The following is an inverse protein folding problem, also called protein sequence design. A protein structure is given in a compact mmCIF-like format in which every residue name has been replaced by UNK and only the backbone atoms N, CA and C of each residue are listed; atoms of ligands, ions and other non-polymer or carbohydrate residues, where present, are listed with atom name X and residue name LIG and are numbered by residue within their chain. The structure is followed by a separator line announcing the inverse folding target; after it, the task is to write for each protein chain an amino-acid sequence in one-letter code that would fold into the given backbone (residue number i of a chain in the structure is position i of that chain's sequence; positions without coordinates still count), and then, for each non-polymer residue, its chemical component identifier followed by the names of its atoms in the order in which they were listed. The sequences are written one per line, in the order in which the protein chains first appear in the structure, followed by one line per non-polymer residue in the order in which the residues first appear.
data_IF_244415256757
#
_entry.id   IF_244415256757
#
_cell.length_a   1.000
_cell.length_b   1.000
_cell.length_c   1.000
_cell.angle_alpha   90.00
_cell.angle_beta   90.00
_cell.angle_gamma   90.00
#
_symmetry.space_group_name_H-M   'P 1'
#
loop_
_entity.id
_entity.type
_entity.pdbx_description
1 polymer ?
#
# COMPACT_ATOMS: atom_id res chain seq x y z
N UNK A 1 -4.98 11.43 -11.41
CA UNK A 1 -5.83 10.12 -10.85
C UNK A 1 -6.99 9.82 -9.65
N UNK A 2 -8.08 9.40 -9.73
CA UNK A 2 -8.75 9.60 -8.06
C UNK A 2 -7.66 9.14 -7.18
N UNK A 3 -7.64 8.27 -7.12
CA UNK A 3 -6.00 8.16 -5.97
C UNK A 3 -5.32 8.86 -5.18
N UNK A 4 -4.98 9.58 -6.19
CA UNK A 4 -4.21 11.02 -5.94
C UNK A 4 -4.87 11.85 -5.27
N UNK A 5 -6.29 12.14 -5.69
CA UNK A 5 -7.39 13.40 -5.31
C UNK A 5 -7.41 13.02 -3.94
N UNK A 6 -8.02 11.95 -3.99
CA UNK A 6 -8.28 10.99 -2.55
C UNK A 6 -7.19 10.69 -1.59
N UNK A 7 -6.32 11.06 -1.56
CA UNK A 7 -5.26 10.87 -0.92
C UNK A 7 -4.72 12.42 -0.43
N UNK A 8 -4.43 12.92 -1.21
CA UNK A 8 -4.34 14.71 -1.11
C UNK A 8 -5.95 15.38 -0.07
N UNK A 9 -6.88 14.60 -0.29
CA UNK A 9 -8.35 14.90 0.75
C UNK A 9 -7.66 14.88 1.92
N UNK A 10 -7.20 12.84 2.09
CA UNK A 10 -8.07 12.66 3.42
C UNK A 10 -6.45 13.46 4.20
N UNK A 11 -5.12 13.60 3.76
CA UNK A 11 -3.84 14.40 3.96
C UNK A 11 -4.23 15.38 4.62
N UNK A 12 -5.38 16.34 3.68
CA UNK A 12 -5.59 18.02 4.25
C UNK A 12 -6.33 17.57 5.28
N UNK A 13 -7.41 16.94 5.25
CA UNK A 13 -8.60 17.04 6.22
C UNK A 13 -7.98 16.35 8.14
N UNK A 14 -7.20 15.14 7.74
CA UNK A 14 -6.28 14.65 8.92
C UNK A 14 -5.22 15.81 9.57
N UNK A 15 -4.49 16.81 8.24
CA UNK A 15 -3.96 17.45 8.97
C UNK A 15 -4.16 18.37 9.86
N UNK A 16 -5.46 19.17 9.15
CA UNK A 16 -6.60 20.42 9.62
C UNK A 16 -7.13 20.22 10.73
N UNK A 17 -7.18 18.81 11.54
CA UNK A 17 -7.64 18.30 12.57
C UNK A 17 -6.69 17.73 13.33
N UNK A 18 -5.06 18.01 13.05
CA UNK A 18 -3.95 18.40 13.82
C UNK A 18 -4.08 16.43 14.20
N UNK A 19 -4.47 15.63 13.90
CA UNK A 19 -4.32 14.25 13.88
C UNK A 19 -2.82 13.59 13.02
N UNK A 20 -2.24 12.47 13.54
CA UNK A 20 -1.25 11.85 13.09
C UNK A 20 -1.93 10.60 11.54
N UNK A 21 -1.35 10.57 10.57
CA UNK A 21 -1.85 9.50 9.48
C UNK A 21 -0.99 8.22 9.94
N UNK A 22 -1.22 7.12 9.72
CA UNK A 22 -0.73 5.78 9.82
C UNK A 22 -0.52 5.28 8.94
N UNK A 23 0.28 5.19 8.26
CA UNK A 23 0.21 3.80 7.22
C UNK A 23 0.55 2.70 7.12
N UNK A 24 0.00 1.61 7.20
CA UNK A 24 0.28 0.41 7.34
C UNK A 24 1.39 0.17 5.88
N UNK A 25 2.36 -0.29 5.65
CA UNK A 25 2.93 -0.55 4.23
C UNK A 25 4.01 -1.81 4.14
N UNK A 26 4.20 -2.25 2.86
CA UNK A 26 5.23 -3.32 2.67
C UNK A 26 6.64 -2.57 2.10
N UNK A 27 7.59 -2.89 3.25
CA UNK A 27 9.00 -1.89 2.86
C UNK A 27 9.36 -1.89 1.68
N UNK A 28 8.71 -2.76 0.87
CA UNK A 28 9.47 -2.69 -0.64
C UNK A 28 7.93 -2.62 -1.77
N UNK A 29 8.48 -1.73 -2.86
CA UNK A 29 7.73 -1.29 -4.04
C UNK A 29 7.00 -0.30 -3.62
N UNK A 30 5.77 -0.25 -3.01
CA UNK A 30 4.69 0.38 -3.06
C UNK A 30 4.41 1.67 -1.91
N UNK A 31 5.38 1.25 -1.06
CA UNK A 31 5.93 2.73 0.07
C UNK A 31 6.51 3.63 -0.87
N UNK A 32 7.67 2.90 -1.65
CA UNK A 32 8.59 4.07 -2.60
C UNK A 32 7.80 5.12 -3.42
N UNK A 33 6.42 4.44 -4.06
CA UNK A 33 5.47 4.58 -5.00
C UNK A 33 4.81 6.46 -4.57
N UNK A 34 4.34 5.61 -3.10
CA UNK A 34 3.59 6.88 -2.00
C UNK A 34 4.26 7.71 -1.87
N UNK A 35 5.88 7.61 -1.38
CA UNK A 35 6.96 8.13 -0.96
C UNK A 35 6.87 9.60 -1.93
N UNK A 36 6.92 9.20 -3.33
CA UNK A 36 7.39 10.01 -4.89
C UNK A 36 5.97 10.49 -4.84
N UNK A 37 4.43 10.03 -4.90
CA UNK A 37 3.43 11.08 -4.62
C UNK A 37 3.33 11.77 -3.62
N UNK A 38 3.37 11.52 -2.40
CA UNK A 38 3.80 12.50 -1.49
C UNK A 38 4.82 13.68 -1.94
N UNK A 39 5.80 13.22 -2.36
CA UNK A 39 7.00 14.81 -2.60
C UNK A 39 5.92 15.65 -4.22
N UNK A 40 5.78 14.76 -4.70
CA UNK A 40 5.10 15.53 -6.06
C UNK A 40 3.85 16.68 -5.81
N UNK A 41 3.11 16.06 -4.36
CA UNK A 41 1.92 16.89 -3.66
C UNK A 41 1.93 17.85 -3.01
N UNK A 42 3.50 17.68 -2.11
CA UNK A 42 4.15 18.89 -1.32
C UNK A 42 5.01 19.91 -2.35
N UNK A 43 5.15 19.22 -3.25
CA UNK A 43 5.67 20.20 -4.08
C UNK A 43 5.07 21.38 -5.04
N UNK A 44 4.14 20.76 -5.65
CA UNK A 44 2.59 21.71 -6.19
C UNK A 44 2.11 22.29 -4.76
N UNK A 45 2.29 22.70 -3.95
CA UNK A 45 1.39 23.07 -2.30
C UNK A 45 0.57 22.15 -2.02
N UNK A 46 -0.34 21.27 -2.60
CA UNK A 46 -1.49 20.60 -2.52
C UNK A 46 -1.28 19.94 -1.19
N UNK A 47 -0.79 19.64 -0.85
CA UNK A 47 -1.07 19.03 0.77
C UNK A 47 0.19 19.73 1.22
N UNK A 48 -0.24 20.11 3.16
CA UNK A 48 0.76 21.01 4.03
C UNK A 48 1.88 20.46 4.28
N UNK A 49 2.84 21.20 4.37
CA UNK A 49 4.56 20.43 4.79
C UNK A 49 4.53 19.89 6.12
N UNK A 50 4.26 18.66 6.31
CA UNK A 50 4.03 18.49 7.84
C UNK A 50 4.98 17.37 7.23
N UNK A 51 5.85 16.87 8.60
CA UNK A 51 6.55 15.86 8.49
C UNK A 51 6.14 14.35 8.83
N UNK A 52 7.41 13.68 7.64
CA UNK A 52 6.56 12.49 7.21
C UNK A 52 8.00 11.34 7.48
N UNK A 53 7.84 10.52 8.50
CA UNK A 53 8.12 9.43 8.81
C UNK A 53 8.33 8.28 7.88
N UNK A 54 9.05 7.75 7.51
CA UNK A 54 9.55 5.87 7.40
C UNK A 54 9.77 5.40 8.29
N UNK A 55 9.24 4.45 8.88
CA UNK A 55 9.60 3.90 10.03
C UNK A 55 9.85 2.26 9.84
N UNK A 56 10.67 1.88 9.15
CA UNK A 56 10.71 0.75 8.61
C UNK A 56 12.60 0.44 8.08
N UNK A 57 13.44 0.29 9.15
CA UNK A 57 14.64 -0.47 8.78
C UNK A 57 15.03 -1.22 7.05
N UNK A 58 14.02 -2.10 6.87
CA UNK A 58 14.18 -2.41 5.95
C UNK A 58 13.73 -1.28 4.66
N UNK A 59 12.93 -0.50 4.68
CA UNK A 59 12.27 0.33 4.02
C UNK A 59 13.22 1.12 3.61
N UNK A 60 14.26 1.79 4.66
CA UNK A 60 15.01 2.67 4.34
C UNK A 60 16.16 2.36 3.88
N UNK A 61 16.68 0.89 4.08
CA UNK A 61 17.95 0.12 3.48
C UNK A 61 17.59 -0.16 1.96
N UNK A 62 16.09 -0.06 1.34
CA UNK A 62 15.88 -0.85 0.27
C UNK A 62 15.35 0.94 -1.02
N UNK A 63 15.08 1.90 0.09
CA UNK A 63 15.47 2.93 -0.80
C UNK A 63 17.04 3.90 -0.92
N UNK A 64 17.93 3.07 -0.26
CA UNK A 64 19.05 3.43 -0.58
C UNK A 64 19.68 2.13 -2.02
N UNK A 65 19.17 1.70 -2.14
CA UNK A 65 19.50 0.86 -3.39
C UNK A 65 18.72 1.60 -4.25
N UNK A 66 17.29 2.09 -4.39
CA UNK A 66 16.83 2.38 -5.56
C UNK A 66 17.77 4.06 -5.82
N UNK A 67 18.27 4.68 -4.83
CA UNK A 67 19.15 5.73 -5.07
C UNK A 67 20.21 5.19 -5.39
N UNK A 68 20.95 4.50 -5.38
CA UNK A 68 22.06 4.05 -6.32
C UNK A 68 22.12 3.41 -7.51
N UNK A 69 20.32 3.30 -7.72
CA UNK A 69 19.83 2.30 -9.35
C UNK A 69 19.44 3.38 -10.17
N UNK A 70 19.34 4.73 -10.46
CA UNK A 70 18.71 5.79 -11.38
C UNK A 70 18.13 5.09 -12.63
N UNK A 71 19.14 4.26 -13.20
CA UNK A 71 19.23 3.62 -14.72
C UNK A 71 17.19 2.98 -14.78
N UNK A 72 17.07 2.17 -13.38
CA UNK A 72 15.91 1.41 -13.37
C UNK A 72 14.61 2.20 -13.11
N UNK A 73 14.83 3.36 -13.18
CA UNK A 73 13.73 4.49 -13.07
C UNK A 73 12.81 4.51 -14.65
N UNK A 74 11.54 4.84 -14.51
CA UNK A 74 11.41 4.96 -15.56
C UNK A 74 10.89 6.30 -16.23
N UNK A 75 10.97 6.61 -17.14
CA UNK A 75 11.09 7.96 -18.54
C UNK A 75 9.79 9.32 -17.87
N UNK A 76 8.97 8.98 -16.58
CA UNK A 76 8.21 9.92 -15.83
C UNK A 76 8.90 10.06 -14.78
N UNK A 77 9.72 9.45 -13.98
CA UNK A 77 10.33 9.90 -12.40
C UNK A 77 11.76 10.43 -13.31
N UNK A 78 12.12 9.98 -14.53
CA UNK A 78 13.68 10.90 -14.60
C UNK A 78 13.17 12.38 -15.43
N UNK A 79 11.94 12.56 -15.87
CA UNK A 79 11.18 13.71 -16.52
C UNK A 79 10.91 14.82 -14.94
N UNK A 80 10.86 14.39 -14.02
CA UNK A 80 9.89 15.04 -12.65
C UNK A 80 11.71 15.73 -11.96
N UNK A 81 12.36 14.61 -12.15
CA UNK A 81 13.29 14.50 -10.84
C UNK A 81 14.94 14.53 -11.51
N UNK A 82 15.34 14.13 -12.42
CA UNK A 82 16.75 13.73 -13.38
C UNK A 82 17.35 15.47 -13.99
N UNK A 83 16.21 16.29 -14.09
CA UNK A 83 16.90 17.24 -14.78
C UNK A 83 17.14 18.76 -13.71
N UNK A 84 16.27 18.07 -12.31
CA UNK A 84 16.87 19.21 -11.54
C UNK A 84 17.65 18.76 -10.27
N UNK A 85 18.67 17.75 -10.56
CA UNK A 85 19.05 17.00 -9.49
C UNK A 85 18.42 16.73 -7.95
N UNK A 86 17.25 16.82 -8.35
CA UNK A 86 16.65 16.61 -6.91
C UNK A 86 16.20 14.81 -6.79
N UNK A 87 15.75 14.34 -5.97
CA UNK A 87 15.79 12.92 -5.71
C UNK A 87 14.27 12.28 -5.32
N UNK A 88 14.07 11.26 -5.92
CA UNK A 88 12.33 11.03 -5.96
C UNK A 88 12.03 10.75 -4.66
N UNK A 89 12.85 10.40 -4.12
CA UNK A 89 12.34 9.49 -2.62
C UNK A 89 13.30 10.07 -1.65
N UNK A 90 14.07 11.43 -1.83
CA UNK A 90 14.12 12.23 -0.43
C UNK A 90 13.97 14.07 -0.64
N UNK A 91 12.79 14.10 0.17
CA UNK A 91 12.26 15.80 0.24
C UNK A 91 12.57 16.17 1.59
N UNK A 92 12.43 17.39 1.87
CA UNK A 92 13.00 17.99 2.72
C UNK A 92 11.91 17.33 4.04
N UNK A 93 10.72 16.95 4.22
CA UNK A 93 9.39 16.49 5.03
C UNK A 93 9.75 15.38 5.53
N UNK A 94 10.85 14.60 4.49
CA UNK A 94 10.88 13.09 4.79
C UNK A 94 11.93 12.83 5.51
N UNK A 95 11.83 12.19 6.51
CA UNK A 95 12.77 11.34 7.72
C UNK A 95 12.92 9.86 7.93
N UNK A 96 13.83 8.86 7.40
CA UNK A 96 14.18 7.60 7.50
C UNK A 96 14.44 7.21 8.77
N UNK A 97 13.30 6.76 9.72
CA UNK A 97 14.03 6.61 11.26
C UNK A 97 14.58 5.12 11.15
N UNK A 98 15.57 5.25 11.87
CA UNK A 98 16.33 3.51 11.57
C UNK A 98 16.87 3.69 13.17
N UNK A 99 16.56 4.20 14.14
CA UNK A 99 17.16 3.63 15.38
C UNK A 99 15.66 3.22 16.18
N UNK A 100 15.86 2.35 17.48
CA UNK A 100 14.73 2.18 17.81
C UNK A 100 14.34 3.15 18.78
N UNK A 101 15.01 4.00 19.52
CA UNK A 101 14.69 4.98 20.44
C UNK A 101 13.77 5.99 19.36
N UNK A 102 14.22 6.36 18.34
CA UNK A 102 13.15 7.68 17.40
C UNK A 102 11.80 6.97 17.04
N UNK A 103 11.92 5.73 16.74
CA UNK A 103 10.72 4.94 16.53
C UNK A 103 9.65 4.87 17.68
N UNK A 104 10.05 4.64 18.49
CA UNK A 104 9.52 4.67 20.18
C UNK A 104 9.03 6.53 20.55
N UNK A 105 9.97 7.17 20.21
CA UNK A 105 9.59 9.17 20.42
C UNK A 105 8.65 9.61 19.29
N UNK A 106 8.17 8.48 18.14
CA UNK A 106 7.53 8.61 17.63
C UNK A 106 5.64 8.49 17.80
N UNK A 107 5.85 7.24 18.47
CA UNK A 107 4.37 6.96 19.57
C UNK A 107 3.92 7.85 20.19
N UNK A 108 4.63 8.79 20.92
CA UNK A 108 3.94 9.87 22.00
C UNK A 108 4.00 11.19 21.69
N UNK A 109 4.91 11.30 20.30
CA UNK A 109 4.64 12.67 19.42
C UNK A 109 3.35 13.06 19.43
N UNK A 110 3.27 14.34 19.59
CA UNK A 110 1.82 14.78 18.92
C UNK A 110 1.96 15.00 17.37
N UNK A 111 0.48 14.97 16.83
CA UNK A 111 0.52 15.38 15.74
C UNK A 111 0.36 16.92 15.21
N UNK A 112 0.53 16.94 13.58
CA UNK A 112 0.01 16.48 12.58
C UNK A 112 1.73 15.88 12.07
N UNK A 113 1.50 14.49 12.11
CA UNK A 113 2.75 14.23 11.00
C UNK A 113 2.05 12.60 10.17
N UNK A 114 2.65 12.36 9.41
CA UNK A 114 2.59 10.78 9.00
C UNK A 114 4.01 10.08 8.53
N UNK A 115 3.51 8.82 8.91
CA UNK A 115 3.98 7.32 9.78
C UNK A 115 3.75 6.04 9.00
N UNK A 116 5.19 5.93 7.53
CA UNK A 116 4.81 4.57 7.19
C UNK A 116 5.51 3.76 7.85
N UNK A 117 5.13 2.65 8.15
CA UNK A 117 5.52 1.74 8.48
C UNK A 117 5.83 0.14 8.11
N UNK A 118 6.28 -1.10 8.35
CA UNK A 118 6.35 -2.33 8.15
C UNK A 118 5.51 -2.75 9.34
N UNK A 119 4.57 -3.86 9.19
CA UNK A 119 4.45 -4.63 8.18
C UNK A 119 2.43 -4.09 7.74
N UNK A 120 3.08 -4.12 6.10
CA UNK A 120 1.66 -3.83 5.36
C UNK A 120 0.21 -4.33 5.52
N UNK A 121 0.20 -5.35 6.49
CA UNK A 121 -1.05 -6.07 6.51
C UNK A 121 -1.39 -6.12 8.51
N UNK A 122 -0.73 -5.45 8.90
CA UNK A 122 -0.33 -4.56 10.28
C UNK A 122 -0.06 -6.24 11.25
N UNK A 123 0.35 -7.09 11.32
CA UNK A 123 0.51 -8.59 11.80
C UNK A 123 1.77 -8.90 12.61
N UNK A 124 2.53 -7.62 12.27
CA UNK A 124 3.38 -7.36 13.04
C UNK A 124 4.60 -6.38 12.82
N UNK A 125 5.68 -6.04 13.39
CA UNK A 125 6.56 -4.97 13.54
C UNK A 125 6.22 -3.89 14.06
N UNK A 126 7.14 -2.53 13.92
CA UNK A 126 6.42 -1.03 14.02
C UNK A 126 5.37 -0.55 14.13
N UNK A 127 4.91 -1.22 13.21
CA UNK A 127 3.38 -0.52 12.79
C UNK A 127 1.82 -0.92 13.73
N UNK A 128 2.71 -2.12 14.46
CA UNK A 128 1.72 -2.48 15.80
C UNK A 128 1.62 -1.45 17.19
N UNK A 129 2.77 -0.95 17.25
CA UNK A 129 2.76 0.25 18.27
C UNK A 129 2.38 1.76 17.82
N UNK A 130 2.49 2.10 16.65
CA UNK A 130 1.94 3.32 15.77
C UNK A 130 0.53 2.73 16.41
N UNK A 131 -0.17 1.52 15.69
CA UNK A 131 -1.73 1.88 15.77
C UNK A 131 -2.10 1.62 17.41
N UNK A 132 -1.08 1.08 18.20
CA UNK A 132 -2.07 1.23 19.52
C UNK A 132 -1.81 2.28 20.23
N UNK A 133 -1.17 3.31 19.40
CA UNK A 133 -0.88 4.60 19.91
C UNK A 133 -1.98 5.50 19.65
N UNK A 134 -2.43 5.00 18.21
CA UNK A 134 -3.07 5.56 17.31
C UNK A 134 -5.13 5.59 16.71
N UNK A 135 -4.96 4.55 17.52
CA UNK A 135 -6.60 3.96 17.27
C UNK A 135 -7.42 4.40 17.71
N UNK A 136 -7.02 4.49 19.12
CA UNK A 136 -8.23 5.16 20.06
C UNK A 136 -8.30 6.67 19.94
N UNK A 137 -8.13 7.38 18.85
CA UNK A 137 -7.91 8.96 18.71
C UNK A 137 -8.64 9.28 17.36
N UNK A 138 -9.90 10.07 17.26
CA UNK A 138 -10.60 10.00 16.17
C UNK A 138 -9.70 11.31 14.90
N UNK A 139 -8.98 11.82 16.04
CA UNK A 139 -8.44 13.19 14.91
C UNK A 139 -7.43 12.02 14.37
N UNK A 140 -6.87 11.01 14.24
CA UNK A 140 -5.95 10.32 13.58
C UNK A 140 -6.70 9.60 12.38
N UNK A 141 -5.43 9.18 11.29
CA UNK A 141 -6.10 8.11 10.02
C UNK A 141 -5.38 7.11 10.18
N UNK A 142 -5.82 5.72 9.89
CA UNK A 142 -5.56 4.89 9.56
C UNK A 142 -5.16 4.89 7.80
N UNK A 143 -4.62 4.72 7.36
CA UNK A 143 -4.41 4.66 5.47
C UNK A 143 -3.96 3.59 5.06
N UNK A 144 -4.59 2.82 4.62
CA UNK A 144 -4.77 1.63 3.95
C UNK A 144 -4.43 1.41 2.67
N UNK A 145 -2.97 1.10 2.14
CA UNK A 145 -2.96 1.24 0.81
C UNK A 145 -2.42 0.05 -0.34
N UNK A 146 -2.83 -1.01 0.37
CA UNK A 146 -2.66 -2.62 -0.07
C UNK A 146 -3.52 -3.39 0.41
N UNK A 147 -3.62 -4.39 -0.59
CA UNK A 147 -4.51 -5.44 0.06
C UNK A 147 -4.21 -6.01 1.50
N UNK A 148 -5.18 -6.42 2.04
CA UNK A 148 -5.42 -7.08 3.03
C UNK A 148 -6.35 -8.37 3.15
N UNK A 149 -5.19 -9.83 3.48
CA UNK A 149 -5.51 -11.06 3.42
C UNK A 149 -6.50 -10.85 4.79
N UNK A 150 -7.65 -12.16 4.85
CA UNK A 150 -8.29 -12.47 6.03
C UNK A 150 -7.82 -13.03 6.91
N UNK A 151 -8.34 -12.68 8.27
CA UNK A 151 -7.99 -13.14 9.17
C UNK A 151 -6.82 -12.08 9.94
N UNK A 152 -6.49 -11.16 9.09
CA UNK A 152 -5.35 -10.56 9.48
C UNK A 152 -6.00 -8.94 10.04
N UNK A 153 -5.27 -8.11 11.45
CA UNK A 153 -5.71 -6.93 11.85
C UNK A 153 -6.25 -5.95 10.44
N UNK A 154 -5.15 -5.77 9.50
CA UNK A 154 -5.33 -4.81 8.42
C UNK A 154 -6.66 -4.86 8.06
N UNK A 155 -6.90 -6.39 7.66
CA UNK A 155 -8.13 -6.62 7.12
C UNK A 155 -9.66 -6.06 7.99
N UNK A 156 -9.82 -6.75 9.43
CA UNK A 156 -10.36 -6.31 10.65
C UNK A 156 -10.29 -4.77 10.38
N UNK A 157 -9.37 -3.87 9.95
CA UNK A 157 -9.56 -2.42 10.05
C UNK A 157 -10.73 -1.80 8.83
N UNK A 158 -9.89 -2.67 8.01
CA UNK A 158 -10.80 -2.28 6.19
C UNK A 158 -12.64 -2.28 6.77
N UNK A 159 -12.68 -3.52 7.16
CA UNK A 159 -14.13 -3.83 7.41
C UNK A 159 -15.03 -3.23 8.39
N UNK A 160 -13.84 -2.21 9.24
CA UNK A 160 -14.57 -1.39 9.85
C UNK A 160 -15.03 -1.90 11.64
N UNK A 161 -14.00 -2.78 11.78
CA UNK A 161 -14.47 -3.25 12.83
C UNK A 161 -14.01 -2.49 14.22
N UNK A 162 -15.35 -2.05 15.08
CA UNK A 162 -15.01 -0.99 16.07
C UNK A 162 -13.94 -1.61 17.75
N UNK A 163 -13.97 -3.27 17.69
CA UNK A 163 -12.78 -3.06 18.17
C UNK A 163 -11.96 -4.43 17.67
N UNK A 164 -10.54 -3.80 18.39
CA UNK A 164 -9.29 -5.12 17.41
C UNK A 164 -8.75 -5.49 18.61
N UNK A 165 -7.30 -6.70 18.33
CA UNK A 165 -6.99 -6.94 19.49
C UNK A 165 -5.26 -7.12 19.09
N UNK A 166 -4.70 -6.00 19.78
CA UNK A 166 -3.25 -6.11 19.42
C UNK A 166 -2.50 -6.46 20.78
N UNK A 167 -1.66 -7.77 20.80
CA UNK A 167 -0.55 -7.88 21.64
C UNK A 167 -1.80 -8.51 23.09
N UNK A 168 -2.83 -9.25 22.93
CA UNK A 168 -3.63 -9.57 23.82
C UNK A 168 -4.56 -8.42 24.33
N UNK A 169 -4.28 -7.36 23.99
CA UNK A 169 -5.24 -6.11 24.74
C UNK A 169 -6.48 -5.81 23.82
N UNK A 170 -7.41 -5.38 24.02
CA UNK A 170 -8.35 -4.84 23.01
C UNK A 170 -7.98 -2.86 22.82
N UNK A 171 -8.38 -3.03 21.64
CA UNK A 171 -8.76 -1.29 21.30
C UNK A 171 -9.72 -0.85 20.46
N UNK A 172 -10.33 -0.17 21.08
CA UNK A 172 -11.14 0.57 20.47
C UNK A 172 -10.76 1.65 18.95
N UNK A 173 -11.69 1.11 17.80
CA UNK A 173 -11.08 1.67 16.72
C UNK A 173 -11.84 3.10 16.43
N UNK A 174 -11.22 4.12 16.95
CA UNK A 174 -12.26 6.31 16.50
C UNK A 174 -11.31 6.19 15.68
N UNK A 175 -10.05 6.04 15.50
CA UNK A 175 -9.52 6.39 14.02
C UNK A 175 -10.29 6.82 12.85
N UNK A 176 -10.07 7.42 12.06
CA UNK A 176 -10.77 7.15 10.77
C UNK A 176 -9.63 6.04 9.83
N UNK A 177 -10.78 5.43 9.37
CA UNK A 177 -10.28 4.72 8.22
C UNK A 177 -10.44 4.85 7.26
N UNK A 178 -8.98 4.82 5.78
CA UNK A 178 -9.45 4.90 4.71
C UNK A 178 -8.65 3.67 4.05
N UNK A 179 -8.92 3.58 2.57
CA UNK A 179 -8.47 2.74 1.84
C UNK A 179 -8.12 3.03 0.53
N UNK A 180 -7.28 3.22 -0.17
CA UNK A 180 -6.58 3.68 -1.62
C UNK A 180 -5.81 2.48 -2.16
N UNK A 181 -6.86 1.55 -2.60
CA UNK A 181 -6.27 0.56 -3.28
C UNK A 181 -5.38 0.70 -4.68
N UNK A 182 -5.82 1.82 -5.19
CA UNK A 182 -4.82 1.65 -6.62
C UNK A 182 -3.01 1.81 -6.25
N UNK A 183 -2.54 1.81 -4.84
CA UNK A 183 -1.83 1.55 -4.67
C UNK A 183 -0.96 0.10 -4.52
N UNK A 184 -2.10 -0.61 -4.62
CA UNK A 184 -2.11 -1.88 -5.13
C UNK A 184 -1.19 -2.55 -6.13
N UNK A 185 -0.02 -3.12 -5.94
CA UNK A 185 1.04 -3.49 -7.56
C UNK A 185 0.13 -4.44 -8.33
N UNK A 186 -1.02 -5.14 -7.87
CA UNK A 186 -2.02 -5.81 -8.66
C UNK A 186 -2.96 -5.12 -9.56
N UNK A 187 -2.70 -5.68 -10.66
CA UNK A 187 -3.95 -5.01 -11.89
C UNK A 187 -4.96 -5.98 -11.54
N UNK A 188 -5.92 -4.45 -11.61
CA UNK A 188 -7.19 -4.73 -11.64
C UNK A 188 -8.21 -6.15 -12.05
N UNK A 189 -9.23 -6.05 -12.21
CA UNK A 189 -10.12 -7.23 -13.06
C UNK A 189 -9.65 -6.88 -14.73
N UNK A 190 -10.25 -5.77 -15.01
CA UNK A 190 -10.10 -5.72 -16.52
C UNK A 190 -8.95 -5.09 -16.90
N UNK A 191 -7.63 -4.75 -16.15
CA UNK A 191 -6.33 -4.87 -17.10
C UNK A 191 -5.56 -6.20 -16.92
N UNK A 192 -6.35 -7.15 -16.08
CA UNK A 192 -5.61 -8.62 -15.89
C UNK A 192 -6.20 -9.27 -17.58
N UNK A 193 -7.83 -8.70 -17.45
CA UNK A 193 -8.22 -9.66 -19.11
C UNK A 193 -7.25 -8.96 -19.75
N UNK A 194 -7.48 -7.99 -19.89
CA UNK A 194 -6.63 -6.94 -21.03
C UNK A 194 -5.47 -7.60 -21.35
N UNK A 195 -4.30 -7.90 -19.92
CA UNK A 195 -3.40 -8.92 -20.06
C UNK A 195 -3.58 -10.05 -21.37
N UNK A 196 -4.48 -10.49 -20.43
CA UNK A 196 -4.72 -12.24 -21.04
C UNK A 196 -4.59 -12.04 -22.98
N UNK A 197 -5.73 -11.08 -23.58
CA UNK A 197 -6.03 -11.06 -24.45
C UNK A 197 -4.96 -10.69 -25.55
N UNK A 198 -3.65 -10.22 -24.63
CA UNK A 198 -2.54 -9.89 -25.25
C UNK A 198 -1.30 -10.93 -25.80
N UNK A 199 -1.80 -11.83 -25.42
CA UNK A 199 -1.21 -13.81 -25.30
C UNK A 199 -1.65 -14.65 -26.26
N UNK A 200 -0.80 -14.22 -27.85
CA UNK A 200 -1.01 -14.91 -29.14
C UNK A 200 -1.27 -16.52 -28.63
N UNK A 201 -2.58 -16.96 -28.90
CA UNK A 201 -3.18 -18.66 -29.04
C UNK A 201 -3.07 -19.11 -27.72
N UNK A 202 -3.09 -17.78 -26.33
CA UNK A 202 -4.04 -18.42 -25.40
C UNK A 202 -5.28 -19.28 -25.20
N UNK A 203 -4.93 -20.84 -24.44
CA UNK A 203 -6.05 -21.39 -24.42
C UNK A 203 -6.40 -21.87 -22.93
N UNK A 204 -5.55 -21.76 -22.16
CA UNK A 204 -5.42 -22.31 -20.74
C UNK A 204 -5.34 -21.17 -19.40
N UNK A 205 -6.22 -20.93 -19.22
CA UNK A 205 -5.62 -20.01 -17.88
C UNK A 205 -5.74 -20.79 -16.24
N UNK A 206 -4.62 -20.21 -15.65
CA UNK A 206 -4.65 -21.06 -14.28
C UNK A 206 -5.01 -19.83 -13.20
N UNK A 207 -5.93 -19.53 -12.40
CA UNK A 207 -6.16 -18.45 -11.71
C UNK A 207 -5.22 -18.83 -10.30
N UNK A 208 -3.92 -17.96 -9.81
CA UNK A 208 -3.90 -18.50 -8.53
C UNK A 208 -3.03 -17.67 -7.89
N UNK A 209 -2.74 -17.09 -6.64
CA UNK A 209 -2.58 -16.20 -5.46
C UNK A 209 -4.25 -15.43 -5.52
N UNK A 210 -5.06 -15.50 -5.26
CA UNK A 210 -6.39 -14.91 -5.37
C UNK A 210 -7.12 -15.44 -4.38
N UNK A 211 -8.57 -14.50 -3.66
CA UNK A 211 -9.39 -15.19 -2.92
C UNK A 211 -10.58 -15.99 -4.08
N UNK A 212 -10.98 -16.89 -3.28
CA UNK A 212 -11.54 -17.80 -4.22
C UNK A 212 -13.14 -17.08 -5.05
N UNK A 213 -13.81 -16.69 -4.38
CA UNK A 213 -15.08 -15.48 -4.35
C UNK A 213 -14.13 -14.41 -5.80
N UNK A 214 -12.93 -13.82 -5.37
CA UNK A 214 -12.48 -12.89 -6.75
C UNK A 214 -11.95 -13.80 -7.73
N UNK A 215 -11.04 -14.95 -7.69
CA UNK A 215 -10.59 -15.93 -8.63
C UNK A 215 -12.10 -16.29 -9.34
N UNK A 216 -13.10 -16.93 -9.02
CA UNK A 216 -14.52 -17.22 -9.44
C UNK A 216 -15.44 -16.02 -10.46
N UNK A 217 -15.30 -14.92 -9.56
CA UNK A 217 -15.77 -13.59 -10.49
C UNK A 217 -15.09 -12.97 -11.56
N UNK A 218 -13.95 -13.40 -11.64
CA UNK A 218 -12.82 -12.97 -12.76
C UNK A 218 -12.74 -14.15 -13.77
N UNK A 219 -13.00 -15.52 -13.60
CA UNK A 219 -13.22 -16.94 -13.96
C UNK A 219 -14.72 -15.93 -15.12
N UNK A 220 -15.59 -15.43 -14.61
CA UNK A 220 -17.17 -15.63 -15.25
C UNK A 220 -16.95 -14.40 -16.00
N UNK A 221 -15.89 -13.37 -15.55
CA UNK A 221 -16.15 -11.80 -16.47
C UNK A 221 -15.23 -12.52 -17.93
N UNK A 222 -13.92 -13.28 -17.77
CA UNK A 222 -13.22 -13.41 -18.75
C UNK A 222 -14.12 -14.65 -20.11
N UNK A 223 -14.92 -15.52 -19.32
CA UNK A 223 -15.97 -16.77 -19.84
C UNK A 223 -16.80 -16.11 -20.84
N UNK A 224 -17.21 -14.53 -20.42
CA UNK A 224 -18.20 -13.97 -21.57
C UNK A 224 -17.89 -13.76 -22.91
N UNK A 225 -16.39 -13.15 -22.59
CA UNK A 225 -16.04 -12.78 -23.71
C UNK A 225 -14.86 -13.58 -24.28
N UNK A 226 -14.56 -14.69 -23.63
CA UNK A 226 -13.62 -15.88 -24.47
C UNK A 226 -14.02 -17.10 -23.92
N UNK A 227 -15.08 -17.83 -24.44
CA UNK A 227 -15.73 -19.09 -23.93
C UNK A 227 -15.19 -20.42 -24.44
N UNK A 228 -13.69 -20.12 -25.10
CA UNK A 228 -13.05 -21.15 -25.79
C UNK A 228 -11.82 -20.98 -24.83
N UNK A 229 -11.78 -20.37 -23.77
CA UNK A 229 -10.51 -20.46 -23.10
C UNK A 229 -10.98 -21.22 -22.10
N UNK A 230 -10.12 -22.49 -21.62
CA UNK A 230 -10.45 -22.99 -20.28
C UNK A 230 -9.56 -22.16 -19.43
N UNK A 231 -10.66 -21.92 -18.07
CA UNK A 231 -10.03 -21.38 -16.68
C UNK A 231 -10.29 -22.30 -15.74
N UNK A 232 -9.14 -22.56 -14.97
CA UNK A 232 -9.20 -23.24 -14.21
C UNK A 232 -8.36 -22.33 -12.98
N UNK A 233 -8.97 -22.77 -11.50
CA UNK A 233 -8.54 -22.16 -9.92
C UNK A 233 -8.29 -23.44 -9.31
N UNK A 234 -7.07 -23.81 -9.76
CA UNK A 234 -6.49 -24.75 -8.46
C UNK A 234 -6.44 -25.17 -7.38
N UNK A 235 -6.75 -26.25 -6.83
CA UNK A 235 -6.66 -26.16 -5.43
C UNK A 235 -5.32 -26.85 -4.91
N UNK A 236 -5.25 -26.83 -3.83
CA UNK A 236 -4.02 -27.18 -2.99
C UNK A 236 -3.60 -28.13 -3.14
N UNK A 237 -2.10 -28.99 -3.78
CA UNK A 237 -1.86 -29.92 -4.31
C UNK A 237 -2.81 -30.96 -5.22
N UNK A 238 -3.22 -29.83 -5.91
CA UNK A 238 -3.86 -30.17 -7.59
C UNK A 238 -2.84 -30.55 -8.29
N UNK A 239 -2.75 -31.38 -9.59
CA UNK A 239 -1.96 -31.23 -10.07
C UNK A 239 -2.71 -31.56 -12.12
N UNK A 240 -1.99 -31.04 -12.80
CA UNK A 240 -2.30 -30.82 -14.50
C UNK A 240 -1.47 -31.32 -15.04
N UNK A 241 -1.81 -31.87 -16.00
CA UNK A 241 -0.96 -32.24 -17.32
C UNK A 241 -1.00 -31.51 -18.74
N UNK A 242 -0.20 -30.51 -19.07
CA UNK A 242 -0.20 -29.77 -20.17
C UNK A 242 0.08 -30.84 -21.51
N UNK A 243 -0.81 -30.82 -22.03
CA UNK A 243 -0.41 -31.26 -23.40
C UNK A 243 -0.24 -30.50 -24.40
N UNK A 244 1.13 -30.40 -24.63
CA UNK A 244 1.42 -29.80 -25.76
C UNK A 244 0.66 -30.06 -27.17
N UNK A 245 0.45 -29.36 -28.03
CA UNK A 245 -0.45 -29.43 -29.62
C UNK A 245 1.11 -28.47 -30.59
#
# INVERSE_FOLDING_TARGET
PEAVETLRDVVNQTYKRGGKIIVPTFALGRTQELIYVLHQLTDKKLIPRMPIYVDSPLATNLTNVFTRHPETYDEEAWKDFGKKGDLPLAFRNLTYTVSREESKALNTKPGPFMVLSASGMCEAGRILHHLINGLEDERNLILITGFQAQNTLGRRLVEGHKAVKIFRQKFSVKAQVEVINEFSAHADAPALKKYAETIPGLRHIFLVHGEGSQAEAFKKLVSQDHADWQIDIPQINQSFTLQNH
#
